data_IF_628725395226
#
_entry.id   IF_628725395226
#
_cell.length_a   1.000
_cell.length_b   1.000
_cell.length_c   1.000
_cell.angle_alpha   90.00
_cell.angle_beta   90.00
_cell.angle_gamma   90.00
#
_symmetry.space_group_name_H-M   'P 1'
#
loop_
_entity.id
_entity.type
_entity.pdbx_description
1 polymer ?
#
# COMPACT_ATOMS: atom_id res chain seq x y z
N UNK A 1 -5.92 8.51 2.41
CA UNK A 1 -6.15 7.23 3.49
C UNK A 1 -7.32 6.44 2.70
N UNK A 2 -6.49 5.38 2.45
CA UNK A 2 -7.77 4.04 2.02
C UNK A 2 -7.02 3.33 1.01
N UNK A 3 -6.20 3.83 0.50
CA UNK A 3 -5.53 3.22 -0.78
C UNK A 3 -4.75 1.45 0.12
N UNK A 4 -4.94 0.44 -0.74
CA UNK A 4 -4.51 -0.57 -0.42
C UNK A 4 -2.93 -0.63 -1.37
N UNK A 5 -1.89 -1.54 -0.59
CA UNK A 5 -0.78 -1.89 -1.31
C UNK A 5 -0.88 -3.53 -0.12
N UNK A 6 0.82 -3.62 -0.79
CA UNK A 6 1.15 -4.99 -0.67
C UNK A 6 2.16 -4.74 0.29
N UNK A 7 2.48 -5.30 1.55
CA UNK A 7 4.04 -5.35 2.20
C UNK A 7 4.86 -6.27 1.01
N UNK A 8 5.99 -5.82 0.36
CA UNK A 8 6.83 -6.54 -0.11
C UNK A 8 8.19 -6.79 0.48
N UNK A 9 8.42 -6.02 1.94
CA UNK A 9 9.48 -6.24 2.36
C UNK A 9 8.96 -5.84 4.09
N UNK A 10 9.42 -6.64 5.15
CA UNK A 10 9.27 -5.92 6.33
C UNK A 10 10.38 -6.15 7.68
N UNK A 11 10.43 -4.84 7.84
CA UNK A 11 11.96 -4.81 8.61
C UNK A 11 12.49 -5.54 9.63
N UNK A 12 13.01 -5.78 10.33
CA UNK A 12 13.55 -6.62 11.53
C UNK A 12 12.33 -5.87 12.53
N UNK A 13 11.84 -7.15 13.62
CA UNK A 13 11.15 -6.68 14.86
C UNK A 13 9.45 -5.91 14.32
N UNK A 14 9.22 -6.27 13.05
CA UNK A 14 8.41 -5.42 12.29
C UNK A 14 7.94 -4.07 12.45
N UNK A 15 8.79 -3.00 12.92
CA UNK A 15 8.84 -1.94 12.79
C UNK A 15 8.72 -0.62 12.20
N UNK A 16 8.94 -1.45 10.98
CA UNK A 16 8.17 -0.98 9.45
C UNK A 16 8.46 -1.98 8.04
N UNK A 17 7.89 -1.70 7.12
CA UNK A 17 7.55 -1.84 6.20
C UNK A 17 7.54 -1.36 4.56
N UNK A 18 8.04 -2.09 3.67
CA UNK A 18 7.90 -1.57 2.45
C UNK A 18 6.60 -1.94 2.02
N UNK A 19 5.99 -1.22 1.40
CA UNK A 19 4.56 -0.87 0.48
C UNK A 19 4.55 -1.13 -0.34
N UNK A 20 4.07 -1.60 -1.60
CA UNK A 20 4.03 -1.42 -3.00
C UNK A 20 2.82 -1.15 -3.38
N UNK A 21 2.58 0.19 -3.99
CA UNK A 21 1.11 0.07 -4.33
C UNK A 21 1.06 0.17 -5.94
N UNK A 22 -0.10 -0.05 -6.61
CA UNK A 22 0.19 -0.92 -7.97
C UNK A 22 -1.08 0.21 -8.57
N UNK A 23 -1.76 0.12 -10.00
CA UNK A 23 -2.34 0.09 -10.55
C UNK A 23 -3.24 -0.62 -10.48
N UNK A 24 -4.76 -0.98 -10.82
CA UNK A 24 -5.38 -2.27 -11.17
C UNK A 24 -4.92 -2.76 -12.84
N UNK A 25 -4.13 -2.53 -13.69
CA UNK A 25 -3.71 -3.85 -14.30
C UNK A 25 -2.17 -3.45 -13.96
N UNK A 26 -1.70 -3.00 -13.18
CA UNK A 26 -0.51 -4.14 -12.24
C UNK A 26 0.40 -3.46 -12.31
N UNK A 27 0.70 -2.37 -12.49
CA UNK A 27 1.90 -1.22 -13.02
C UNK A 27 2.06 -0.53 -10.96
N UNK A 28 3.58 -0.58 -11.10
CA UNK A 28 3.80 0.06 -9.49
C UNK A 28 3.88 1.02 -9.86
N UNK A 29 3.04 1.81 -8.70
CA UNK A 29 3.75 3.07 -8.64
C UNK A 29 4.06 4.20 -7.80
N UNK A 30 3.76 3.05 -7.02
CA UNK A 30 5.28 3.59 -5.67
C UNK A 30 5.47 2.74 -4.63
N UNK A 31 6.77 2.78 -3.78
CA UNK A 31 7.31 1.68 -2.63
C UNK A 31 7.70 3.13 -1.71
N UNK A 32 6.96 2.60 -0.47
CA UNK A 32 7.14 3.75 0.33
C UNK A 32 7.27 2.62 1.36
N UNK A 33 7.97 3.28 2.44
CA UNK A 33 8.49 2.74 3.82
C UNK A 33 7.07 3.54 4.69
N UNK A 34 6.38 2.92 5.51
CA UNK A 34 5.43 2.40 6.49
C UNK A 34 5.62 2.26 7.86
N UNK A 35 5.39 3.23 8.33
CA UNK A 35 5.18 2.57 10.02
C UNK A 35 3.79 2.21 10.39
N UNK A 36 3.81 0.70 11.36
CA UNK A 36 2.83 0.03 11.77
C UNK A 36 1.42 1.06 12.44
N UNK A 37 1.60 2.36 12.73
CA UNK A 37 0.43 3.33 13.06
C UNK A 37 0.15 3.65 11.82
N UNK A 38 0.99 3.70 10.24
CA UNK A 38 0.49 4.47 9.38
C UNK A 38 -0.83 3.63 8.34
N UNK A 39 -1.09 2.08 8.77
CA UNK A 39 -1.33 1.11 7.82
C UNK A 39 -2.36 0.31 8.95
N UNK A 40 -3.56 -0.16 8.30
CA UNK A 40 -4.11 -1.61 9.12
C UNK A 40 -4.27 -2.47 8.36
N UNK A 41 -4.35 -3.74 8.39
CA UNK A 41 -4.20 -5.05 7.77
C UNK A 41 -5.23 -5.02 6.91
N UNK A 42 -5.80 -5.69 5.84
CA UNK A 42 -6.87 -5.84 4.94
C UNK A 42 -7.38 -6.98 5.51
N UNK A 43 -8.60 -7.05 5.40
CA UNK A 43 -9.71 -8.16 5.66
C UNK A 43 -10.95 -8.71 4.83
N UNK A 44 -11.22 -9.93 4.85
CA UNK A 44 -12.25 -9.81 4.03
C UNK A 44 -13.73 -9.49 3.43
N UNK A 45 -13.72 -8.18 4.64
CA UNK A 45 -14.60 -7.31 4.74
C UNK A 45 -14.54 -5.86 3.72
N UNK A 46 -13.19 -5.60 3.26
CA UNK A 46 -13.09 -4.72 2.68
C UNK A 46 -13.25 -4.50 1.40
N UNK A 47 -13.41 -3.60 0.86
CA UNK A 47 -14.25 -3.40 -0.84
C UNK A 47 -13.22 -2.26 -1.01
N UNK A 48 -12.27 -2.50 -2.12
CA UNK A 48 -11.38 -1.25 -2.72
C UNK A 48 -12.09 -0.16 -3.79
N UNK A 49 -12.09 1.04 -3.26
CA UNK A 49 -12.32 1.77 -4.13
C UNK A 49 -11.65 2.22 -5.61
N UNK A 50 -11.71 1.93 -6.96
CA UNK A 50 -11.19 2.45 -8.25
C UNK A 50 -11.33 4.04 -8.16
N UNK A 51 -9.98 4.49 -8.33
CA UNK A 51 -9.83 5.97 -8.95
C UNK A 51 -8.56 5.86 -9.70
N UNK A 52 -8.48 7.15 -10.32
CA UNK A 52 -7.62 7.67 -11.59
C UNK A 52 -6.27 7.90 -10.37
N UNK A 53 -5.18 7.48 -10.43
CA UNK A 53 -3.96 8.07 -9.38
C UNK A 53 -3.20 9.38 -10.66
N UNK A 54 -3.18 10.12 -10.11
CA UNK A 54 -2.70 11.92 -10.28
C UNK A 54 -1.63 11.46 -10.03
N UNK A 55 -0.41 11.05 -10.66
CA UNK A 55 1.29 10.75 -11.14
C UNK A 55 1.55 12.28 -10.85
N UNK A 56 1.84 13.28 -9.81
CA UNK A 56 2.66 14.32 -10.42
C UNK A 56 4.11 14.16 -11.84
N UNK A 57 3.95 15.06 -12.43
CA UNK A 57 5.02 14.80 -13.38
C UNK A 57 6.06 15.78 -13.22
#
# INVERSE_FOLDING_TARGET
AGDAGTIVHMYPGGDAFIVEFLTLDGDTVALVDLLPSQARPVTSRDITHARIVETAV
#
